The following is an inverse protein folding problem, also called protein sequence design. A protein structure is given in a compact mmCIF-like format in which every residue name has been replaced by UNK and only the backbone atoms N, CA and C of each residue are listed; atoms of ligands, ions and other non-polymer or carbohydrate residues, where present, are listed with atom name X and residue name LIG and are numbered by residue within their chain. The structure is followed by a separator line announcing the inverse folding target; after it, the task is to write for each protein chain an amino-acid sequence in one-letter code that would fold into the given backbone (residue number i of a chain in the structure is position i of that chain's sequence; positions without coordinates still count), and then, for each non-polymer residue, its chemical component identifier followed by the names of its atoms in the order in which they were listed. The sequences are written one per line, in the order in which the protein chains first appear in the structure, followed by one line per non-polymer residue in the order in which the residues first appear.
data_IF_445988670800
#
_entry.id   IF_445988670800
#
_cell.length_a   1.000
_cell.length_b   1.000
_cell.length_c   1.000
_cell.angle_alpha   90.00
_cell.angle_beta   90.00
_cell.angle_gamma   90.00
#
_symmetry.space_group_name_H-M   'P 1'
#
loop_
_entity.id
_entity.type
_entity.pdbx_description
1 polymer ?
#
# COMPACT_ATOMS: atom_id res chain seq x y z
N UNK A 1 -36.97 -2.13 -32.61
CA UNK A 1 -35.53 -2.43 -31.54
C UNK A 1 -34.25 -2.18 -32.33
N UNK A 2 -33.87 -1.40 -32.52
CA UNK A 2 -33.16 -0.93 -31.47
C UNK A 2 -31.81 -1.85 -30.46
N UNK A 3 -30.43 -1.82 -30.47
CA UNK A 3 -29.38 -1.06 -31.27
C UNK A 3 -28.27 -2.26 -31.61
N UNK A 4 -27.40 -2.12 -32.33
CA UNK A 4 -26.24 -0.88 -32.16
C UNK A 4 -24.94 -1.38 -31.23
N UNK A 5 -24.30 -1.78 -31.81
CA UNK A 5 -22.72 -1.39 -31.72
C UNK A 5 -21.52 -2.71 -31.93
N UNK A 6 -21.36 -1.77 -33.39
CA UNK A 6 -19.79 -2.15 -34.14
C UNK A 6 -18.67 -2.11 -32.97
N UNK A 7 -17.42 -2.04 -33.43
CA UNK A 7 -15.93 -1.38 -33.32
C UNK A 7 -14.78 -2.14 -32.98
N UNK A 8 -14.12 -3.10 -33.40
CA UNK A 8 -13.04 -2.83 -33.79
C UNK A 8 -11.65 -2.16 -33.00
N UNK A 9 -10.61 -2.99 -32.67
CA UNK A 9 -9.35 -2.05 -33.15
C UNK A 9 -8.31 -3.19 -32.13
N UNK A 10 -7.62 -4.69 -33.50
CA UNK A 10 -6.88 -3.79 -33.82
C UNK A 10 -5.23 -3.84 -33.33
N UNK A 11 -5.37 -4.79 -32.63
CA UNK A 11 -3.57 -4.77 -32.19
C UNK A 11 -2.57 -5.09 -33.35
N UNK A 12 -2.28 -4.12 -34.18
CA UNK A 12 -1.76 -4.04 -34.97
C UNK A 12 0.03 -3.12 -35.06
N UNK A 13 0.55 -3.64 -34.97
CA UNK A 13 1.65 -2.28 -34.66
C UNK A 13 2.94 -3.17 -34.76
N UNK A 14 3.82 -3.17 -36.09
CA UNK A 14 5.18 -3.49 -36.09
C UNK A 14 5.52 -2.16 -37.00
N UNK A 15 6.92 -2.59 -36.67
CA UNK A 15 8.06 -0.99 -37.53
C UNK A 15 8.12 -0.04 -36.54
N UNK A 16 9.51 0.09 -36.24
CA UNK A 16 11.00 -0.14 -36.48
C UNK A 16 12.20 0.33 -35.60
N UNK A 17 13.43 0.21 -35.99
CA UNK A 17 14.10 0.14 -34.93
C UNK A 17 15.29 1.59 -35.37
N UNK A 18 16.57 1.85 -34.14
CA UNK A 18 17.41 2.59 -34.56
C UNK A 18 17.76 3.79 -35.20
N UNK A 19 17.52 4.76 -34.41
CA UNK A 19 18.84 5.68 -34.59
C UNK A 19 19.54 5.70 -33.02
N UNK A 20 20.80 5.92 -32.69
CA UNK A 20 21.58 5.99 -31.96
C UNK A 20 22.18 7.86 -31.66
N UNK A 21 21.40 8.99 -30.56
CA UNK A 21 21.92 10.00 -30.62
C UNK A 21 22.59 10.35 -28.74
N UNK A 22 23.95 9.58 -29.06
CA UNK A 22 24.72 10.30 -27.86
C UNK A 22 24.82 11.94 -28.00
N UNK A 23 24.19 12.10 -26.60
CA UNK A 23 24.40 13.59 -26.25
C UNK A 23 25.79 13.43 -25.22
N UNK A 24 27.05 13.48 -25.16
CA UNK A 24 28.29 13.96 -24.52
C UNK A 24 27.81 14.95 -23.16
N UNK A 25 28.16 14.06 -21.83
CA UNK A 25 28.40 14.64 -21.02
C UNK A 25 28.62 16.24 -20.81
N UNK A 26 28.26 16.82 -19.47
CA UNK A 26 27.97 17.83 -18.81
C UNK A 26 28.16 17.63 -17.54
N UNK A 27 29.37 18.03 -16.91
CA UNK A 27 29.56 17.01 -15.03
C UNK A 27 29.35 18.99 -14.65
N UNK A 28 29.03 18.71 -12.95
CA UNK A 28 29.22 19.85 -12.63
C UNK A 28 27.85 20.54 -12.04
N UNK A 29 27.42 20.63 -10.84
CA UNK A 29 27.28 19.94 -10.06
C UNK A 29 25.62 20.55 -8.97
N UNK A 30 25.96 20.02 -7.17
CA UNK A 30 25.67 20.25 -6.54
C UNK A 30 24.23 20.53 -6.07
N UNK A 31 23.73 20.09 -5.42
CA UNK A 31 22.58 20.17 -4.50
C UNK A 31 21.09 19.34 -4.73
N UNK A 32 21.00 17.77 -3.95
CA UNK A 32 20.07 17.65 -3.38
C UNK A 32 19.16 18.21 -2.56
N UNK A 33 18.24 18.63 -2.58
CA UNK A 33 17.39 19.13 -1.20
C UNK A 33 16.99 17.79 -0.46
N UNK A 34 17.69 17.15 0.62
CA UNK A 34 17.52 16.41 1.51
C UNK A 34 17.33 17.00 2.93
N UNK A 35 16.54 18.17 2.64
CA UNK A 35 16.82 19.05 4.51
C UNK A 35 15.47 19.31 4.68
N UNK A 36 14.21 19.33 4.43
CA UNK A 36 13.29 19.71 5.30
C UNK A 36 12.16 17.93 5.97
N UNK A 37 13.50 17.79 6.87
CA UNK A 37 12.86 17.57 7.96
C UNK A 37 13.47 17.75 9.07
N UNK A 38 13.16 18.39 10.01
CA UNK A 38 13.78 18.79 11.02
C UNK A 38 14.52 17.86 12.04
N UNK A 39 15.71 17.63 12.37
CA UNK A 39 15.67 16.81 12.93
C UNK A 39 15.74 17.16 14.50
N UNK A 40 14.97 17.08 15.03
CA UNK A 40 15.15 17.12 16.48
C UNK A 40 15.77 16.26 17.68
N UNK A 41 16.73 16.75 18.27
CA UNK A 41 17.42 15.56 19.20
C UNK A 41 16.17 15.24 20.53
N UNK A 42 15.55 14.71 20.02
CA UNK A 42 14.50 14.59 21.14
C UNK A 42 15.32 13.78 22.13
N UNK A 43 15.74 14.33 23.22
CA UNK A 43 16.86 13.51 24.80
C UNK A 43 15.62 13.34 25.60
N UNK A 44 14.90 12.57 25.92
CA UNK A 44 14.19 12.15 27.09
C UNK A 44 13.37 11.13 26.78
N UNK A 45 12.94 9.65 27.62
CA UNK A 45 12.55 8.57 27.50
C UNK A 45 10.83 9.10 27.05
N UNK A 46 10.22 8.50 26.54
CA UNK A 46 9.42 7.11 25.96
C UNK A 46 9.45 6.28 25.14
N UNK A 47 9.82 5.38 25.70
CA UNK A 47 10.07 3.86 24.77
C UNK A 47 9.03 3.54 24.06
N UNK A 48 7.88 3.97 23.76
CA UNK A 48 6.77 3.29 23.37
C UNK A 48 6.82 2.39 22.20
N UNK A 49 7.12 0.98 22.83
CA UNK A 49 7.31 0.31 22.74
C UNK A 49 7.23 0.23 21.08
N UNK A 50 8.03 -0.38 20.58
CA UNK A 50 7.78 -0.94 18.73
C UNK A 50 6.98 -2.69 19.06
N UNK A 51 5.89 -2.51 19.34
CA UNK A 51 4.68 -3.95 19.21
C UNK A 51 5.62 -4.81 17.79
N UNK A 52 7.06 -5.25 18.35
CA UNK A 52 7.11 -6.34 17.75
C UNK A 52 6.34 -7.71 17.92
N UNK A 53 5.63 -8.07 17.47
CA UNK A 53 4.92 -8.97 18.07
C UNK A 53 5.11 -10.28 17.22
N UNK A 54 6.31 -10.49 18.21
CA UNK A 54 6.96 -11.66 18.54
C UNK A 54 5.93 -13.06 18.24
N UNK A 55 5.43 -12.99 17.15
CA UNK A 55 4.83 -14.37 16.70
C UNK A 55 6.20 -15.31 16.96
N UNK A 56 6.40 -15.83 18.62
CA UNK A 56 7.03 -17.05 18.36
C UNK A 56 6.90 -17.84 17.09
N UNK A 57 7.83 -18.41 16.33
CA UNK A 57 7.61 -19.04 15.30
C UNK A 57 8.04 -20.62 16.19
N UNK A 58 6.88 -20.79 16.91
CA UNK A 58 6.97 -21.91 18.05
C UNK A 58 6.27 -22.67 16.46
N UNK A 59 7.88 -24.14 16.53
CA UNK A 59 6.85 -24.88 15.25
C UNK A 59 5.76 -25.82 15.18
N UNK A 60 4.82 -25.40 15.83
CA UNK A 60 3.17 -25.69 16.40
C UNK A 60 2.64 -24.87 15.43
N UNK A 61 1.77 -25.42 14.38
CA UNK A 61 1.20 -24.50 13.45
C UNK A 61 -0.56 -24.82 14.34
N UNK A 62 -0.19 -23.22 14.79
CA UNK A 62 -1.67 -22.77 15.37
C UNK A 62 -3.03 -21.88 14.66
N UNK A 63 -3.74 -22.42 13.85
CA UNK A 63 -4.68 -22.01 13.08
C UNK A 63 -5.30 -21.24 13.65
N UNK A 64 -5.58 -21.13 14.97
CA UNK A 64 -6.65 -19.97 15.68
C UNK A 64 -5.62 -18.79 15.85
N UNK A 65 -4.68 -19.33 16.49
CA UNK A 65 -4.11 -17.69 16.46
C UNK A 65 -3.39 -17.16 14.99
N UNK A 66 -3.21 -17.67 14.28
CA UNK A 66 -3.03 -16.89 12.74
C UNK A 66 -3.98 -16.53 12.10
N UNK A 67 -5.22 -16.96 12.81
CA UNK A 67 -6.54 -16.55 12.07
C UNK A 67 -7.13 -14.89 12.92
N UNK A 68 -6.57 -15.26 14.14
CA UNK A 68 -6.92 -13.96 15.33
C UNK A 68 -5.73 -12.88 14.65
N UNK A 69 -4.60 -13.07 14.16
CA UNK A 69 -3.28 -12.18 13.83
C UNK A 69 -3.67 -11.36 12.98
N UNK A 70 -4.15 -12.46 11.83
CA UNK A 70 -4.88 -11.92 10.32
C UNK A 70 -5.89 -10.87 10.71
N UNK A 71 -6.84 -11.30 11.34
CA UNK A 71 -8.13 -10.38 11.54
C UNK A 71 -7.95 -8.92 12.08
N UNK A 72 -7.01 -9.10 13.02
CA UNK A 72 -6.58 -8.03 13.98
C UNK A 72 -5.55 -7.35 12.61
N UNK A 73 -4.63 -7.29 12.15
CA UNK A 73 -4.07 -7.14 10.87
C UNK A 73 -4.98 -6.31 9.61
N UNK A 74 -5.81 -6.92 9.61
CA UNK A 74 -7.12 -6.28 9.02
C UNK A 74 -7.41 -4.83 9.62
N UNK A 75 -7.88 -5.39 10.50
CA UNK A 75 -8.69 -4.48 11.34
C UNK A 75 -7.69 -3.17 11.49
N UNK A 76 -6.95 -3.26 11.85
CA UNK A 76 -5.50 -2.21 11.80
C UNK A 76 -5.08 -1.57 10.58
N UNK A 77 -5.12 -2.32 9.44
CA UNK A 77 -5.05 -1.62 7.93
C UNK A 77 -5.74 -0.75 8.01
N UNK A 78 -7.05 -1.17 7.74
CA UNK A 78 -8.11 -0.29 7.35
C UNK A 78 -8.54 1.04 7.96
N UNK A 79 -8.39 0.82 9.52
CA UNK A 79 -8.11 2.01 10.16
C UNK A 79 -6.67 2.82 9.63
N UNK A 80 -6.10 2.55 9.49
CA UNK A 80 -4.63 2.78 9.38
C UNK A 80 -4.60 3.68 7.66
N UNK A 81 -5.37 2.98 6.86
CA UNK A 81 -5.39 3.27 5.60
C UNK A 81 -6.46 4.74 5.52
N UNK A 82 -6.91 5.39 6.69
CA UNK A 82 -8.07 6.22 6.94
C UNK A 82 -6.99 7.78 7.01
N UNK A 83 -5.90 7.71 7.37
CA UNK A 83 -5.26 8.79 7.53
C UNK A 83 -4.28 8.62 5.85
N UNK A 84 -3.81 7.70 5.56
CA UNK A 84 -3.25 7.81 4.44
C UNK A 84 -4.10 8.61 3.46
N UNK A 85 -5.64 7.97 3.18
CA UNK A 85 -6.74 8.26 2.51
C UNK A 85 -6.85 9.97 2.35
N UNK A 86 -6.89 10.73 3.99
CA UNK A 86 -6.47 11.98 4.15
C UNK A 86 -5.46 12.70 3.34
N UNK A 87 -4.15 11.95 4.05
CA UNK A 87 -3.24 12.42 3.21
C UNK A 87 -2.96 12.75 1.69
N UNK A 88 -3.32 11.63 1.45
CA UNK A 88 -2.99 11.74 -0.37
C UNK A 88 -3.92 12.75 -0.92
N UNK A 89 -5.42 12.70 -0.04
CA UNK A 89 -6.20 14.09 -0.82
C UNK A 89 -5.83 15.49 -0.14
N UNK A 90 -4.87 15.97 0.62
CA UNK A 90 -4.28 16.86 0.83
C UNK A 90 -3.36 17.01 -0.11
N UNK A 91 -2.98 16.34 -0.66
CA UNK A 91 -1.70 16.37 -1.62
C UNK A 91 -2.12 16.35 -3.19
N UNK A 92 -3.67 16.29 -3.17
CA UNK A 92 -4.29 16.18 -4.58
C UNK A 92 -4.06 15.12 -4.97
N UNK A 93 -3.43 13.93 -4.22
CA UNK A 93 -3.24 12.86 -5.28
C UNK A 93 -4.33 11.86 -5.33
N UNK A 94 -5.27 12.24 -6.00
CA UNK A 94 -6.44 11.22 -5.97
C UNK A 94 -6.55 9.83 -6.61
N UNK A 95 -5.20 9.93 -7.05
CA UNK A 95 -5.43 8.27 -8.10
C UNK A 95 -4.68 7.48 -6.63
N UNK A 96 -3.75 7.63 -6.00
CA UNK A 96 -3.04 7.45 -4.36
C UNK A 96 -5.03 7.06 -3.45
N UNK A 97 -4.99 8.13 -3.26
CA UNK A 97 -6.47 7.82 -2.65
C UNK A 97 -7.40 6.90 -2.94
N UNK A 98 -7.76 7.03 -4.16
CA UNK A 98 -8.69 5.63 -4.34
C UNK A 98 -8.04 3.83 -4.18
N UNK A 99 -6.43 4.11 -4.59
CA UNK A 99 -5.75 3.07 -4.18
C UNK A 99 -6.35 2.59 -2.64
N UNK A 100 -5.67 3.42 -1.63
CA UNK A 100 -6.30 3.45 -0.35
C UNK A 100 -7.35 2.86 0.05
N UNK A 101 -8.77 3.46 -0.75
CA UNK A 101 -10.19 3.47 -0.27
C UNK A 101 -10.26 1.77 -0.78
N UNK A 102 -9.82 1.63 -1.82
CA UNK A 102 -10.01 0.08 -2.57
C UNK A 102 -9.50 -0.98 -1.29
N UNK A 103 -8.18 -0.39 -1.09
CA UNK A 103 -7.31 -1.63 -0.21
C UNK A 103 -8.02 -1.12 1.59
N UNK A 104 -8.75 0.16 1.79
CA UNK A 104 -9.19 -0.66 2.93
C UNK A 104 -10.66 -1.08 3.01
N UNK A 105 -11.65 -1.08 1.94
CA UNK A 105 -12.32 -2.09 1.62
C UNK A 105 -12.29 -3.46 1.82
N UNK A 106 -11.38 -4.22 0.66
CA UNK A 106 -10.43 -5.09 1.42
C UNK A 106 -10.05 -5.53 2.16
N UNK A 107 -9.01 -4.85 3.27
CA UNK A 107 -8.65 -4.77 4.86
C UNK A 107 -10.52 -5.22 5.46
N UNK A 108 -11.48 -4.17 5.06
CA UNK A 108 -12.65 -4.49 6.09
C UNK A 108 -13.49 -6.03 6.02
N UNK A 109 -13.54 -6.44 4.58
CA UNK A 109 -14.04 -7.68 4.02
C UNK A 109 -13.12 -8.72 4.66
N UNK A 110 -11.50 -8.82 4.60
CA UNK A 110 -10.93 -9.88 5.15
C UNK A 110 -11.29 -9.43 6.99
N UNK A 111 -11.48 -8.83 7.42
CA UNK A 111 -11.50 -8.65 8.58
C UNK A 111 -12.42 -9.64 8.97
N UNK A 112 -13.67 -9.10 8.24
CA UNK A 112 -15.15 -9.56 8.34
C UNK A 112 -15.07 -11.20 8.12
N UNK A 113 -14.41 -11.62 7.34
CA UNK A 113 -14.53 -13.23 7.00
C UNK A 113 -13.70 -13.59 8.25
N UNK A 114 -12.56 -12.90 8.93
CA UNK A 114 -11.75 -13.53 9.31
C UNK A 114 -12.69 -13.64 10.80
N UNK A 115 -13.26 -12.73 11.78
CA UNK A 115 -14.17 -13.14 12.24
C UNK A 115 -15.23 -13.61 12.35
N UNK A 116 -15.60 -13.95 11.77
CA UNK A 116 -16.96 -15.23 10.88
C UNK A 116 -16.20 -16.42 11.00
N UNK A 117 -15.10 -17.19 10.75
CA UNK A 117 -14.05 -17.60 11.05
C UNK A 117 -14.17 -18.48 12.29
N UNK A 118 -13.43 -17.31 13.25
CA UNK A 118 -12.90 -17.15 14.41
C UNK A 118 -14.37 -17.47 14.94
N UNK A 119 -15.38 -16.92 15.14
CA UNK A 119 -16.93 -17.16 15.62
C UNK A 119 -17.23 -18.81 15.30
N UNK A 120 -17.03 -18.91 14.30
CA UNK A 120 -17.24 -20.91 13.83
C UNK A 120 -16.28 -21.88 14.54
N UNK A 121 -14.93 -21.32 14.88
CA UNK A 121 -14.45 -22.60 15.30
C UNK A 121 -14.22 -22.18 17.33
N UNK A 122 -15.17 -21.19 17.64
CA UNK A 122 -15.36 -20.74 19.17
C UNK A 122 -16.60 -20.86 19.57
#
# INVERSE_FOLDING_TARGET
MSSGLSIFCGWSLVLGPRTDRRVRAARAGTGTPKDVYPQTPMKGADQMTTTAETGNVTGTKDAQYDLLWFTERCLSNALRLETYIGDAERDDDQELASLFRRAQNESRKGAEEGKQLLRNRL
#
